data_IF_843878396586
#
_entry.id   IF_843878396586
#
_cell.length_a   1.000
_cell.length_b   1.000
_cell.length_c   1.000
_cell.angle_alpha   90.00
_cell.angle_beta   90.00
_cell.angle_gamma   90.00
#
_symmetry.space_group_name_H-M   'P 1'
#
loop_
_entity.id
_entity.type
_entity.pdbx_description
1 polymer ?
#
# COMPACT_ATOMS: atom_id res chain seq x y z
N UNK A 1 -13.14 20.83 -64.92
CA UNK A 1 -13.79 20.69 -63.45
C UNK A 1 -12.83 20.97 -62.75
N UNK A 2 -12.68 22.28 -61.79
CA UNK A 2 -11.56 22.47 -60.81
C UNK A 2 -12.06 22.34 -59.64
N UNK A 3 -11.46 21.64 -58.79
CA UNK A 3 -11.83 20.85 -57.02
C UNK A 3 -11.77 21.97 -56.68
N UNK A 4 -12.52 23.14 -56.09
CA UNK A 4 -11.60 23.83 -54.90
C UNK A 4 -12.03 23.06 -53.93
N UNK A 5 -10.39 23.67 -53.18
CA UNK A 5 -10.26 22.97 -51.69
C UNK A 5 -10.48 23.67 -50.82
N UNK A 6 -11.30 22.75 -49.32
CA UNK A 6 -12.60 23.40 -48.78
C UNK A 6 -11.40 24.79 -47.50
N UNK A 7 -11.85 25.79 -47.56
CA UNK A 7 -11.06 27.14 -46.79
C UNK A 7 -10.62 26.40 -45.98
N UNK A 8 -10.07 25.71 -45.32
CA UNK A 8 -9.68 25.39 -43.69
C UNK A 8 -9.24 26.66 -43.22
N UNK A 9 -10.03 26.45 -42.08
CA UNK A 9 -10.20 27.95 -40.89
C UNK A 9 -8.88 28.35 -40.48
N UNK A 10 -8.24 29.70 -41.29
CA UNK A 10 -7.69 30.21 -40.86
C UNK A 10 -7.57 31.52 -40.16
N UNK A 11 -8.30 31.60 -38.93
CA UNK A 11 -8.07 32.53 -37.82
C UNK A 11 -8.73 32.55 -36.74
N UNK A 12 -7.90 31.02 -36.49
CA UNK A 12 -7.66 31.44 -34.35
C UNK A 12 -6.05 31.14 -34.39
N UNK A 13 -5.38 32.24 -34.14
CA UNK A 13 -4.10 32.68 -33.63
C UNK A 13 -3.51 33.77 -33.65
N UNK A 14 -4.23 34.69 -34.26
CA UNK A 14 -3.32 35.97 -34.18
C UNK A 14 -3.14 36.70 -32.15
N UNK A 15 -3.74 36.06 -31.38
CA UNK A 15 -3.56 36.45 -30.21
C UNK A 15 -3.18 35.55 -29.37
N UNK A 16 -2.06 34.40 -30.01
CA UNK A 16 -1.09 33.87 -28.28
C UNK A 16 -1.52 32.73 -27.70
N UNK A 17 -2.95 32.75 -27.75
CA UNK A 17 -3.73 31.35 -26.80
C UNK A 17 -4.75 30.89 -27.80
N UNK A 18 -4.31 29.39 -28.29
CA UNK A 18 -5.19 28.42 -28.51
C UNK A 18 -6.12 28.26 -27.97
N UNK A 19 -7.69 28.56 -27.69
CA UNK A 19 -8.86 28.04 -26.75
C UNK A 19 -8.80 26.17 -26.70
N UNK A 20 -7.92 26.03 -25.83
CA UNK A 20 -8.21 24.39 -25.64
C UNK A 20 -9.87 24.45 -25.44
N UNK A 21 -10.68 23.49 -26.18
CA UNK A 21 -11.98 23.39 -25.97
C UNK A 21 -12.24 21.98 -25.05
N UNK A 22 -11.47 22.18 -23.95
CA UNK A 22 -12.83 21.20 -22.62
C UNK A 22 -13.01 21.47 -21.91
N UNK A 23 -14.70 21.28 -22.58
CA UNK A 23 -15.71 21.77 -21.90
C UNK A 23 -16.29 20.51 -21.76
N UNK A 24 -15.94 19.40 -21.87
CA UNK A 24 -16.71 17.96 -21.10
C UNK A 24 -15.83 17.45 -20.35
N UNK A 25 -14.50 17.74 -20.11
CA UNK A 25 -13.16 16.46 -19.67
C UNK A 25 -13.03 17.39 -17.74
N UNK A 26 -13.35 18.92 -17.61
CA UNK A 26 -12.98 19.11 -16.50
C UNK A 26 -14.47 19.24 -15.87
N UNK A 27 -14.98 18.75 -15.30
CA UNK A 27 -15.80 18.32 -14.19
C UNK A 27 -15.07 18.48 -13.04
N UNK A 28 -15.44 19.89 -12.03
CA UNK A 28 -15.09 20.09 -10.96
C UNK A 28 -15.07 19.36 -9.85
N UNK A 29 -16.09 18.20 -9.77
CA UNK A 29 -16.56 17.24 -9.06
C UNK A 29 -16.76 15.78 -10.18
N UNK A 30 -16.48 14.41 -9.77
CA UNK A 30 -16.48 13.22 -10.46
C UNK A 30 -18.09 13.23 -9.59
N UNK A 31 -19.37 13.29 -10.49
CA UNK A 31 -20.61 12.58 -10.20
C UNK A 31 -20.85 11.30 -10.03
N UNK A 32 -19.67 10.53 -10.55
CA UNK A 32 -19.82 8.88 -10.41
C UNK A 32 -18.58 8.54 -9.21
N UNK A 33 -18.60 9.40 -8.16
CA UNK A 33 -17.19 9.00 -6.93
C UNK A 33 -17.87 8.08 -6.15
N UNK A 34 -19.31 7.77 -6.09
CA UNK A 34 -19.54 6.76 -5.36
C UNK A 34 -19.44 5.65 -5.69
N UNK A 35 -19.36 5.34 -7.07
CA UNK A 35 -19.00 4.00 -8.18
C UNK A 35 -17.58 3.88 -7.70
N UNK A 36 -16.33 4.26 -7.47
CA UNK A 36 -15.17 3.92 -7.06
C UNK A 36 -14.64 3.73 -5.60
N UNK A 37 -16.38 4.34 -4.35
CA UNK A 37 -15.57 4.08 -3.37
C UNK A 37 -15.37 2.60 -3.17
N UNK A 38 -13.62 2.06 -2.53
CA UNK A 38 -13.85 0.76 -2.56
C UNK A 38 -14.74 -0.15 -1.22
N UNK A 39 -14.67 0.63 0.01
CA UNK A 39 -15.67 0.32 1.19
C UNK A 39 -17.30 0.36 1.05
N UNK A 40 -17.77 -0.99 1.09
CA UNK A 40 -19.15 -1.56 0.80
C UNK A 40 -19.86 -0.20 1.47
N UNK A 41 -19.80 0.09 2.84
CA UNK A 41 -20.73 0.15 3.67
C UNK A 41 -20.59 1.98 3.45
N UNK A 42 -19.55 2.64 3.22
CA UNK A 42 -19.29 4.19 2.99
C UNK A 42 -20.50 4.31 1.52
N UNK A 43 -19.99 3.02 0.09
CA UNK A 43 -20.78 3.01 -0.80
C UNK A 43 -22.67 3.41 -0.72
N UNK A 44 -23.04 2.24 0.43
CA UNK A 44 -24.12 2.10 0.60
C UNK A 44 -25.02 3.95 1.06
N UNK A 45 -23.91 4.23 2.27
CA UNK A 45 -24.50 5.67 2.84
C UNK A 45 -23.92 6.86 2.13
N UNK A 46 -23.68 7.29 0.53
CA UNK A 46 -23.34 8.30 0.01
C UNK A 46 -24.67 7.88 -0.99
N UNK A 47 -24.65 9.57 -0.91
CA UNK A 47 -25.52 10.47 -1.29
C UNK A 47 -25.04 11.19 -2.50
N UNK A 48 -25.10 10.75 -4.05
CA UNK A 48 -24.67 11.53 -5.15
C UNK A 48 -25.01 13.18 -5.09
N UNK A 49 -26.52 13.34 -4.27
CA UNK A 49 -27.13 14.73 -4.52
C UNK A 49 -26.27 15.52 -3.54
N UNK A 50 -25.46 15.76 -2.73
CA UNK A 50 -25.07 15.85 -1.15
C UNK A 50 -23.46 16.11 -1.42
N UNK A 51 -22.96 17.56 -1.28
CA UNK A 51 -21.78 17.91 -1.13
C UNK A 51 -21.10 16.49 -0.35
N UNK A 52 -19.71 16.29 -0.90
CA UNK A 52 -18.56 15.91 -0.42
C UNK A 52 -18.78 15.94 1.42
N UNK A 53 -17.98 16.96 1.54
CA UNK A 53 -18.45 17.24 3.29
C UNK A 53 -19.98 17.15 3.85
N UNK A 54 -21.06 17.22 3.03
CA UNK A 54 -22.39 17.09 3.63
C UNK A 54 -22.62 15.51 4.21
N UNK A 55 -21.96 14.31 2.99
CA UNK A 55 -21.95 13.15 3.07
C UNK A 55 -21.23 12.21 3.73
N UNK A 56 -19.79 13.65 4.44
CA UNK A 56 -19.07 12.79 5.32
C UNK A 56 -19.69 12.70 6.69
N UNK A 57 -19.72 14.05 6.93
CA UNK A 57 -20.48 14.45 8.03
C UNK A 57 -21.94 13.60 8.48
N UNK A 58 -22.57 13.21 7.12
CA UNK A 58 -23.93 12.19 7.43
C UNK A 58 -23.39 10.84 7.91
N UNK A 59 -22.18 10.26 7.63
CA UNK A 59 -21.43 9.42 8.06
C UNK A 59 -21.22 8.92 9.40
N UNK A 60 -20.65 10.48 10.34
CA UNK A 60 -19.95 11.27 11.23
C UNK A 60 -18.58 10.84 10.96
N UNK A 61 -17.61 11.19 9.85
CA UNK A 61 -16.66 11.70 9.53
C UNK A 61 -16.14 12.97 9.08
N UNK A 62 -15.04 13.38 9.43
CA UNK A 62 -14.51 15.00 9.16
C UNK A 62 -14.07 15.02 7.85
N UNK A 63 -14.57 16.37 7.19
CA UNK A 63 -14.48 16.33 5.79
C UNK A 63 -13.11 17.05 5.67
N UNK A 64 -12.41 17.85 6.77
CA UNK A 64 -11.05 18.50 6.95
C UNK A 64 -10.54 18.54 8.22
N UNK A 65 -9.47 17.53 8.58
CA UNK A 65 -9.33 17.36 9.73
C UNK A 65 -8.71 18.79 10.63
N UNK A 66 -7.84 18.93 9.25
CA UNK A 66 -6.74 20.15 9.96
C UNK A 66 -7.83 21.17 10.69
N UNK A 67 -8.81 21.44 9.80
CA UNK A 67 -9.62 23.06 9.69
C UNK A 67 -10.39 22.56 10.93
N UNK A 68 -10.71 21.80 11.16
CA UNK A 68 -11.84 21.25 12.41
C UNK A 68 -11.05 21.35 13.77
N UNK A 69 -9.83 20.83 13.80
CA UNK A 69 -9.05 20.87 14.99
C UNK A 69 -8.91 22.34 14.96
N UNK A 70 -8.58 23.43 14.27
CA UNK A 70 -8.44 24.84 14.26
C UNK A 70 -9.41 25.78 14.96
N UNK A 71 -10.82 24.86 14.38
CA UNK A 71 -12.02 25.63 14.75
C UNK A 71 -12.69 25.12 16.13
N UNK A 72 -12.44 24.49 17.01
CA UNK A 72 -12.51 24.34 18.49
C UNK A 72 -12.60 25.75 19.17
N UNK A 73 -12.04 26.89 18.75
CA UNK A 73 -12.47 27.89 19.22
C UNK A 73 -12.93 29.02 18.25
N UNK A 74 -14.64 28.67 18.03
CA UNK A 74 -15.05 30.28 18.03
C UNK A 74 -16.68 30.22 19.48
N UNK A 75 -16.29 30.92 20.12
CA UNK A 75 -17.13 31.18 21.47
C UNK A 75 -18.59 30.99 21.09
N UNK A 76 -18.99 30.88 20.02
CA UNK A 76 -20.62 31.91 19.59
C UNK A 76 -21.36 30.90 19.27
N UNK A 77 -21.09 29.53 18.64
CA UNK A 77 -22.20 28.76 18.10
C UNK A 77 -22.43 27.28 19.04
N UNK A 78 -21.93 27.17 20.23
CA UNK A 78 -22.36 26.03 20.95
C UNK A 78 -23.88 26.64 21.48
N UNK A 79 -24.51 26.82 20.79
CA UNK A 79 -25.86 27.58 21.44
C UNK A 79 -27.13 26.83 20.35
N UNK A 80 -27.91 25.90 20.64
CA UNK A 80 -29.08 24.74 20.39
C UNK A 80 -29.34 23.69 19.01
N UNK A 81 -28.32 23.05 19.21
CA UNK A 81 -29.46 21.52 18.72
C UNK A 81 -29.49 20.80 19.60
N UNK A 82 -30.68 20.98 20.54
CA UNK A 82 -31.25 19.72 21.13
C UNK A 82 -31.99 19.04 20.35
N UNK A 83 -31.40 17.64 20.72
CA UNK A 83 -31.24 16.40 19.61
C UNK A 83 -32.30 15.84 20.64
N UNK A 84 -33.93 16.22 19.75
CA UNK A 84 -34.74 14.98 20.62
C UNK A 84 -34.51 12.94 20.34
N UNK A 85 -34.73 12.29 21.44
CA UNK A 85 -34.46 11.00 21.48
C UNK A 85 -35.62 10.53 20.57
N UNK A 86 -35.59 9.93 19.49
CA UNK A 86 -36.04 8.86 19.33
C UNK A 86 -35.24 7.56 18.66
N UNK A 87 -35.53 6.86 19.25
CA UNK A 87 -35.51 5.56 19.25
C UNK A 87 -35.11 4.71 17.79
N UNK A 88 -34.15 3.86 17.87
CA UNK A 88 -33.73 2.67 16.95
C UNK A 88 -32.78 1.90 17.19
N UNK A 89 -32.75 0.85 17.42
CA UNK A 89 -31.18 -0.16 17.24
C UNK A 89 -29.86 0.61 17.66
N UNK A 90 -29.62 0.79 18.28
CA UNK A 90 -28.08 0.70 19.16
C UNK A 90 -27.23 0.14 18.29
N UNK A 91 -26.21 0.47 17.07
CA UNK A 91 -25.17 -0.63 16.80
C UNK A 91 -23.94 -0.72 17.38
N UNK A 92 -23.68 -1.80 17.45
CA UNK A 92 -22.78 -2.35 18.76
C UNK A 92 -21.33 -1.20 18.82
N UNK A 93 -21.36 -0.03 19.87
CA UNK A 93 -20.85 0.60 19.93
C UNK A 93 -19.20 0.39 20.74
N UNK A 94 -18.24 0.07 20.10
CA UNK A 94 -16.92 -0.16 20.38
C UNK A 94 -16.82 1.11 21.34
N UNK A 95 -16.50 0.24 22.62
CA UNK A 95 -16.42 1.73 23.72
C UNK A 95 -14.56 1.78 23.21
N UNK A 96 -15.13 3.42 23.36
CA UNK A 96 -13.44 4.09 22.88
C UNK A 96 -11.92 3.68 23.31
N UNK A 97 -12.38 2.92 24.24
CA UNK A 97 -10.82 2.34 24.83
C UNK A 97 -10.83 0.67 24.37
N UNK A 98 -11.66 0.13 23.39
CA UNK A 98 -11.47 -1.27 23.10
C UNK A 98 -10.25 -1.04 21.68
N UNK A 99 -9.97 -0.40 21.56
CA UNK A 99 -8.79 -0.18 20.70
C UNK A 99 -7.54 -0.54 20.81
N UNK A 100 -7.40 -2.02 20.25
CA UNK A 100 -6.33 -2.68 20.73
C UNK A 100 -4.77 -1.73 20.31
N UNK A 101 -4.14 -1.88 21.35
CA UNK A 101 -2.98 -1.11 21.28
C UNK A 101 -1.95 -0.50 19.87
N UNK A 102 -1.37 0.50 19.36
CA UNK A 102 -0.83 0.53 18.27
C UNK A 102 0.33 -0.83 18.08
N UNK A 103 0.53 -1.24 18.71
CA UNK A 103 2.13 -2.56 18.56
C UNK A 103 1.32 -3.91 18.07
N UNK A 104 0.22 -3.91 18.73
CA UNK A 104 -0.23 -5.17 18.73
C UNK A 104 -0.85 -5.19 17.15
N UNK A 105 -1.56 -4.36 16.70
CA UNK A 105 -2.17 -4.37 15.17
C UNK A 105 -0.52 -4.30 14.08
N UNK A 106 0.57 -3.71 14.31
CA UNK A 106 1.75 -3.99 13.66
C UNK A 106 2.47 -5.51 13.85
N UNK A 107 2.08 -6.03 14.94
CA UNK A 107 2.42 -7.37 14.40
C UNK A 107 1.81 -8.47 13.94
N UNK A 108 0.36 -7.91 13.78
CA UNK A 108 -0.38 -8.79 12.69
C UNK A 108 -0.36 -8.63 11.32
N UNK A 109 0.16 -7.51 11.01
CA UNK A 109 1.08 -7.24 9.29
C UNK A 109 2.21 -7.69 9.20
N UNK A 110 3.17 -8.08 10.36
CA UNK A 110 4.25 -8.54 9.73
C UNK A 110 4.15 -9.82 9.28
N UNK A 111 2.90 -10.37 9.28
CA UNK A 111 2.83 -12.13 8.93
C UNK A 111 3.10 -12.16 7.06
N UNK A 112 3.87 -12.70 7.11
CA UNK A 112 3.92 -13.63 5.76
C UNK A 112 5.09 -12.85 4.57
N UNK A 113 5.87 -12.26 4.66
CA UNK A 113 7.16 -11.46 3.69
C UNK A 113 8.08 -12.98 3.84
N UNK A 114 8.10 -13.97 2.42
CA UNK A 114 9.03 -15.00 2.97
C UNK A 114 10.35 -14.51 2.88
N UNK A 115 11.42 -14.54 3.83
CA UNK A 115 12.58 -13.64 4.27
C UNK A 115 13.59 -13.72 3.03
N UNK A 116 13.76 -15.14 2.63
CA UNK A 116 14.15 -15.30 1.53
C UNK A 116 13.38 -16.13 0.24
N UNK A 117 13.83 -15.61 -1.28
CA UNK A 117 13.08 -16.16 -2.30
C UNK A 117 13.22 -17.75 -2.64
N UNK A 118 12.57 -18.32 -2.85
CA UNK A 118 12.54 -19.99 -3.35
C UNK A 118 14.26 -20.36 -4.05
N UNK A 119 14.07 -19.88 -5.07
CA UNK A 119 15.06 -19.87 -5.86
C UNK A 119 16.81 -19.25 -5.50
N UNK A 120 16.21 -18.25 -4.47
CA UNK A 120 17.90 -17.94 -3.73
C UNK A 120 17.73 -18.68 -2.69
N UNK A 121 17.19 -19.54 -1.97
CA UNK A 121 17.32 -20.51 -1.07
C UNK A 121 18.06 -22.05 -1.64
N UNK A 122 17.38 -22.27 -3.00
CA UNK A 122 18.30 -23.31 -4.00
C UNK A 122 19.78 -23.19 -4.03
N UNK A 123 19.71 -21.48 -4.62
CA UNK A 123 20.89 -21.09 -4.79
C UNK A 123 22.01 -20.76 -4.23
N UNK A 124 21.97 -20.65 -2.63
CA UNK A 124 22.95 -20.26 -1.58
C UNK A 124 23.06 -21.98 -0.94
N UNK A 125 21.92 -22.72 -1.28
CA UNK A 125 21.88 -24.32 -0.78
C UNK A 125 22.79 -24.93 -1.37
N UNK A 126 23.22 -24.59 -2.53
CA UNK A 126 23.93 -25.05 -3.98
C UNK A 126 25.27 -24.72 -3.66
N UNK A 127 25.85 -23.37 -3.07
CA UNK A 127 26.76 -22.72 -2.86
C UNK A 127 27.32 -23.37 -1.69
N UNK A 128 26.67 -22.93 -0.84
CA UNK A 128 27.22 -24.33 0.49
C UNK A 128 26.94 -25.31 1.02
N UNK A 129 26.52 -25.90 -0.29
CA UNK A 129 26.69 -27.66 -0.21
C UNK A 129 28.31 -28.13 -0.66
N UNK A 130 29.12 -26.89 -1.45
CA UNK A 130 30.33 -27.35 -2.28
C UNK A 130 31.55 -26.66 -1.11
N UNK A 131 31.17 -25.40 -0.24
CA UNK A 131 32.03 -24.07 0.15
C UNK A 131 31.66 -24.00 1.10
N UNK A 132 30.66 -24.70 2.17
CA UNK A 132 30.45 -24.20 3.61
C UNK A 132 29.86 -22.62 4.03
N UNK A 133 31.20 -22.05 4.89
CA UNK A 133 31.12 -20.85 5.08
C UNK A 133 31.89 -19.97 4.14
N UNK A 134 32.71 -20.47 3.39
CA UNK A 134 33.90 -20.06 2.41
C UNK A 134 33.34 -19.42 1.80
N UNK A 135 32.87 -18.00 1.99
CA UNK A 135 32.09 -17.47 0.74
C UNK A 135 32.72 -16.53 -0.22
N UNK A 136 34.37 -16.87 0.30
CA UNK A 136 35.36 -15.79 -0.41
C UNK A 136 35.60 -16.89 -1.83
N UNK A 137 35.44 -18.27 -1.58
CA UNK A 137 35.50 -19.37 -2.70
C UNK A 137 34.38 -19.59 -3.48
N UNK A 138 32.96 -19.52 -2.95
CA UNK A 138 32.03 -19.54 -3.36
C UNK A 138 31.73 -18.16 -4.81
N UNK A 139 32.63 -17.04 -4.05
CA UNK A 139 32.55 -15.65 -5.22
C UNK A 139 33.32 -16.18 -6.49
N UNK A 140 34.27 -16.82 -6.42
CA UNK A 140 35.72 -17.08 -7.36
C UNK A 140 34.64 -18.16 -8.46
N UNK A 141 33.77 -19.08 -7.72
CA UNK A 141 33.38 -20.39 -8.11
C UNK A 141 32.28 -19.61 -9.50
N UNK A 142 32.78 -19.35 -10.65
CA UNK A 142 31.75 -18.76 -11.97
C UNK A 142 30.67 -19.79 -11.84
N UNK A 143 30.84 -21.30 -11.50
CA UNK A 143 30.24 -22.47 -12.07
C UNK A 143 28.88 -22.36 -11.14
N UNK A 144 29.68 -22.32 -9.96
CA UNK A 144 28.13 -22.35 -8.89
C UNK A 144 27.80 -20.85 -8.30
N UNK A 145 28.62 -19.83 -8.11
CA UNK A 145 28.05 -18.62 -8.94
C UNK A 145 27.77 -18.10 -10.00
N UNK A 146 26.64 -18.76 -10.76
CA UNK A 146 25.81 -18.32 -11.60
C UNK A 146 25.27 -17.02 -11.93
N UNK A 147 24.56 -16.28 -10.59
CA UNK A 147 24.35 -15.17 -10.26
C UNK A 147 24.85 -14.15 -10.63
N UNK A 148 26.50 -14.39 -10.66
CA UNK A 148 27.55 -13.31 -10.69
C UNK A 148 27.33 -12.67 -8.96
N UNK A 149 27.28 -13.27 -8.46
CA UNK A 149 27.26 -12.36 -7.32
C UNK A 149 28.36 -12.11 -6.46
N UNK A 150 28.57 -11.16 -6.04
CA UNK A 150 30.08 -10.47 -5.17
C UNK A 150 29.81 -11.26 -3.58
N UNK A 151 30.91 -11.07 -3.31
CA UNK A 151 31.39 -11.74 -1.80
C UNK A 151 29.95 -11.30 -0.93
N UNK A 152 30.24 -10.09 -0.92
CA UNK A 152 29.45 -9.18 0.09
C UNK A 152 27.72 -9.76 0.50
N UNK A 153 27.25 -9.92 -1.02
CA UNK A 153 25.74 -10.77 -1.27
C UNK A 153 25.90 -12.07 -0.97
N UNK A 154 26.60 -12.77 -1.62
CA UNK A 154 26.06 -14.31 -0.96
C UNK A 154 26.72 -14.31 0.68
N UNK A 155 27.30 -13.37 1.43
CA UNK A 155 27.66 -13.90 2.35
C UNK A 155 26.43 -13.08 3.32
N UNK A 156 25.42 -12.24 2.59
CA UNK A 156 23.96 -11.86 3.05
C UNK A 156 23.10 -12.17 2.68
N UNK A 157 23.15 -13.29 1.60
CA UNK A 157 22.38 -14.36 1.56
C UNK A 157 22.47 -16.02 2.06
N UNK A 158 23.98 -15.68 2.38
CA UNK A 158 23.82 -16.85 3.12
C UNK A 158 23.33 -16.74 5.18
N UNK A 159 23.38 -15.69 5.69
CA UNK A 159 23.55 -15.25 6.59
C UNK A 159 21.83 -15.25 6.93
N UNK A 160 21.46 -14.98 6.09
CA UNK A 160 19.67 -14.87 6.24
C UNK A 160 19.07 -16.07 5.91
N UNK A 161 19.66 -16.89 5.00
CA UNK A 161 19.70 -18.32 5.13
C UNK A 161 19.62 -19.13 6.48
N UNK A 162 20.70 -18.69 7.13
CA UNK A 162 20.96 -19.77 8.42
C UNK A 162 19.61 -18.68 9.27
N UNK A 163 19.39 -17.94 9.23
CA UNK A 163 18.35 -17.46 10.31
C UNK A 163 16.82 -17.88 10.02
N UNK A 164 16.96 -18.51 8.98
CA UNK A 164 15.36 -18.77 8.39
C UNK A 164 15.00 -20.22 9.39
N UNK A 165 13.66 -20.14 10.09
CA UNK A 165 13.36 -21.45 10.40
C UNK A 165 12.86 -22.19 9.92
N UNK A 166 13.03 -23.59 10.35
CA UNK A 166 12.71 -25.01 9.82
C UNK A 166 11.03 -25.05 8.65
N UNK A 167 10.32 -23.72 9.34
CA UNK A 167 9.27 -24.09 8.44
C UNK A 167 9.37 -23.23 7.53
N UNK A 168 9.92 -21.86 7.45
CA UNK A 168 10.07 -20.82 6.14
C UNK A 168 11.03 -21.31 5.14
N UNK A 169 11.86 -22.60 5.39
CA UNK A 169 12.98 -23.33 5.09
C UNK A 169 11.95 -24.14 4.14
N UNK A 170 12.56 -23.91 2.54
CA UNK A 170 11.44 -24.97 1.52
C UNK A 170 12.89 -26.01 1.07
N UNK A 171 14.23 -25.53 1.10
CA UNK A 171 14.90 -26.36 1.06
C UNK A 171 15.70 -27.47 2.15
N UNK A 172 16.29 -28.08 1.79
CA UNK A 172 17.27 -28.98 3.19
C UNK A 172 18.71 -28.10 3.25
N UNK A 173 19.24 -28.18 4.57
CA UNK A 173 20.25 -27.95 5.08
C UNK A 173 21.44 -28.31 4.24
N UNK A 174 22.30 -28.07 3.56
CA UNK A 174 23.84 -29.01 3.19
C UNK A 174 24.37 -29.25 4.30
N UNK A 175 25.16 -30.48 4.37
CA UNK A 175 25.86 -31.22 5.51
C UNK A 175 26.75 -29.99 5.78
N UNK A 176 27.81 -29.54 5.20
CA UNK A 176 28.61 -28.69 5.84
C UNK A 176 28.06 -27.41 6.58
N UNK A 177 26.96 -26.90 6.42
CA UNK A 177 26.33 -25.96 6.82
C UNK A 177 25.54 -26.75 8.16
N UNK A 178 25.46 -28.00 8.51
CA UNK A 178 24.32 -27.95 9.36
C UNK A 178 24.53 -27.34 11.24
N UNK A 179 26.23 -27.44 11.35
CA UNK A 179 26.64 -27.69 12.35
C UNK A 179 26.39 -25.53 12.99
N UNK A 180 26.26 -25.05 11.67
CA UNK A 180 25.93 -23.32 11.90
C UNK A 180 24.75 -23.28 12.20
N UNK A 181 23.96 -23.81 12.88
CA UNK A 181 22.47 -23.72 12.36
C UNK A 181 21.89 -23.74 14.25
N UNK A 182 21.26 -23.01 14.62
CA UNK A 182 21.75 -23.04 16.43
C UNK A 182 20.15 -24.19 16.59
N UNK A 183 20.55 -25.08 16.91
CA UNK A 183 19.61 -26.09 17.50
C UNK A 183 18.38 -25.94 18.07
N UNK A 184 17.21 -25.70 17.03
CA UNK A 184 15.85 -25.59 17.62
C UNK A 184 15.15 -26.59 17.44
N UNK A 185 16.46 -27.78 16.78
CA UNK A 185 16.09 -28.91 16.32
C UNK A 185 16.55 -30.47 17.79
N UNK A 186 16.27 -29.92 18.64
CA UNK A 186 16.20 -31.32 19.90
C UNK A 186 14.89 -31.68 20.49
#
# INVERSE_FOLDING_TARGET
>A
MVKHGTNKKRRSGRTGKTKLKNRNNFTRWDPNLHKNIKNATIREHWDPSKSFTANLSAIGLVARPNDDVMNLNPPSQRQQQSIEEQGSDVPNIVELFDIPDSDLLTQQNREKRCVLNEEDQIYIAKCMSKYGDDYTKAFRDIKTNYMQHTETQIRKLGARFLLLTPEQRLVDVPKKVKDLILADDA
#
